data_IF_196161283280
#
_entry.id   IF_196161283280
#
_cell.length_a   1.000
_cell.length_b   1.000
_cell.length_c   1.000
_cell.angle_alpha   90.00
_cell.angle_beta   90.00
_cell.angle_gamma   90.00
#
_symmetry.space_group_name_H-M   'P 1'
#
loop_
_entity.id
_entity.type
_entity.pdbx_description
1 polymer ?
#
# COMPACT_ATOMS: atom_id res chain seq x y z
N UNK A 1 -10.14 33.07 10.41
CA UNK A 1 -9.04 33.41 9.67
C UNK A 1 -7.82 33.19 10.46
N UNK A 2 -7.38 33.81 10.73
CA UNK A 2 -6.08 33.09 12.19
C UNK A 2 -5.53 31.43 11.90
N UNK A 3 -6.38 30.69 12.10
CA UNK A 3 -5.98 29.28 12.16
C UNK A 3 -6.29 28.56 10.78
N UNK A 4 -7.14 29.03 10.04
CA UNK A 4 -7.21 28.69 8.76
C UNK A 4 -5.47 29.26 7.68
N UNK A 5 -4.86 30.30 7.78
CA UNK A 5 -3.45 30.31 7.53
C UNK A 5 -2.63 30.04 8.46
N UNK A 6 -2.28 29.60 9.25
CA UNK A 6 -1.73 28.57 10.06
C UNK A 6 -1.72 27.04 9.63
N UNK A 7 -3.06 26.24 9.59
CA UNK A 7 -3.56 25.06 8.97
C UNK A 7 -2.93 25.15 7.38
N UNK A 8 -3.10 26.53 6.51
CA UNK A 8 -2.64 25.92 5.19
C UNK A 8 -0.99 26.36 5.37
N UNK A 9 -0.54 27.38 6.06
CA UNK A 9 0.99 26.88 6.25
C UNK A 9 1.19 26.34 6.73
N UNK A 10 0.93 25.20 7.44
CA UNK A 10 1.07 23.87 7.71
C UNK A 10 1.39 22.92 7.24
N UNK A 11 -0.46 22.74 6.01
CA UNK A 11 -0.40 22.20 5.00
C UNK A 11 0.77 22.33 3.80
N UNK A 12 1.23 23.86 3.60
CA UNK A 12 1.89 24.12 2.55
C UNK A 12 3.77 23.82 3.11
N UNK A 13 3.63 23.79 4.45
CA UNK A 13 5.00 23.29 5.04
C UNK A 13 5.31 21.71 4.99
N UNK A 14 4.19 20.86 5.28
CA UNK A 14 3.96 19.24 5.42
C UNK A 14 3.76 19.42 3.85
N UNK A 15 3.13 19.88 3.00
CA UNK A 15 3.42 19.43 1.63
C UNK A 15 5.11 19.57 0.90
N UNK A 16 5.92 20.85 1.35
CA UNK A 16 7.45 20.96 1.06
C UNK A 16 8.01 20.05 2.35
N UNK A 17 7.55 19.41 3.35
CA UNK A 17 8.21 18.42 3.62
C UNK A 17 7.92 17.44 3.54
N UNK A 18 7.07 16.80 2.95
CA UNK A 18 6.40 15.81 2.56
C UNK A 18 7.35 15.63 0.85
N UNK A 19 7.58 16.86 0.13
CA UNK A 19 8.05 16.90 -1.07
C UNK A 19 9.31 16.93 -0.73
N UNK A 20 10.08 16.85 0.36
CA UNK A 20 10.83 17.26 0.79
C UNK A 20 11.94 15.88 1.38
N UNK A 21 10.60 14.93 1.96
CA UNK A 21 10.82 13.23 2.55
C UNK A 21 11.11 13.03 1.18
N UNK A 22 10.22 13.01 0.05
CA UNK A 22 10.39 12.61 -0.83
C UNK A 22 12.21 13.03 -2.16
N UNK A 23 12.47 13.94 -1.62
CA UNK A 23 13.69 14.70 -1.84
C UNK A 23 14.84 14.50 -1.34
N UNK A 24 15.09 14.50 0.00
CA UNK A 24 16.42 14.29 0.70
C UNK A 24 16.79 13.01 1.14
N UNK A 25 17.72 12.64 0.11
CA UNK A 25 18.34 11.39 0.38
C UNK A 25 17.05 10.61 -1.06
N UNK A 26 17.43 11.32 -2.11
CA UNK A 26 17.65 10.61 -3.63
C UNK A 26 18.97 9.87 -3.68
N UNK A 27 19.46 8.81 -2.98
CA UNK A 27 21.17 8.45 -3.86
C UNK A 27 20.55 8.63 -5.09
N UNK A 28 21.53 9.44 -6.10
CA UNK A 28 21.59 9.63 -7.03
C UNK A 28 21.10 8.73 -8.62
N UNK A 29 19.98 8.65 -8.07
CA UNK A 29 19.09 7.34 -8.82
C UNK A 29 19.46 7.71 -10.21
N UNK A 30 20.47 6.75 -10.80
CA UNK A 30 20.71 6.52 -12.13
C UNK A 30 19.63 6.78 -12.98
N UNK A 31 18.94 7.84 -14.09
CA UNK A 31 17.99 8.11 -14.79
C UNK A 31 17.93 6.43 -15.68
N UNK A 32 17.49 5.57 -15.36
CA UNK A 32 17.02 4.45 -15.68
C UNK A 32 16.83 4.07 -17.40
N UNK A 33 17.03 3.50 -18.00
CA UNK A 33 16.63 3.23 -19.20
C UNK A 33 15.16 2.92 -19.08
N UNK A 34 14.51 3.65 -20.06
CA UNK A 34 12.87 2.77 -20.34
C UNK A 34 12.31 1.56 -20.09
N UNK A 35 13.48 1.43 -21.10
CA UNK A 35 13.56 -0.58 -21.59
C UNK A 35 14.13 -1.00 -20.50
N UNK A 36 14.83 -1.09 -19.52
CA UNK A 36 14.91 -1.57 -18.31
C UNK A 36 14.09 -1.80 -17.28
N UNK A 37 13.24 -0.73 -17.38
CA UNK A 37 12.49 -0.68 -16.31
C UNK A 37 11.00 -1.38 -16.68
N UNK A 38 10.68 -1.00 -18.03
CA UNK A 38 9.63 -1.73 -18.60
C UNK A 38 9.91 -3.24 -18.90
N UNK A 39 11.24 -3.69 -18.28
CA UNK A 39 11.69 -5.26 -18.61
C UNK A 39 11.01 -5.79 -17.17
N UNK A 40 11.64 -5.12 -16.30
CA UNK A 40 11.75 -5.90 -14.14
C UNK A 40 9.64 -5.38 -14.16
N UNK A 41 9.39 -4.24 -14.63
CA UNK A 41 7.22 -4.74 -14.67
C UNK A 41 7.05 -5.81 -15.19
N UNK A 42 7.54 -6.37 -16.64
CA UNK A 42 7.01 -7.54 -17.47
C UNK A 42 7.28 -8.50 -16.21
N UNK A 43 8.98 -9.21 -15.93
CA UNK A 43 9.06 -9.79 -15.11
C UNK A 43 8.28 -10.05 -13.73
N UNK A 44 8.19 -8.71 -12.63
CA UNK A 44 7.17 -8.49 -11.68
C UNK A 44 5.85 -8.97 -12.01
N UNK A 45 5.64 -8.60 -13.46
CA UNK A 45 4.03 -9.21 -13.81
C UNK A 45 3.93 -10.36 -14.30
N UNK A 46 4.83 -11.17 -14.30
CA UNK A 46 4.52 -12.75 -14.63
C UNK A 46 4.61 -13.09 -13.64
N UNK A 47 5.48 -12.73 -12.94
CA UNK A 47 6.01 -13.87 -11.55
C UNK A 47 4.64 -13.84 -10.79
N UNK A 48 4.24 -12.22 -10.78
CA UNK A 48 2.91 -12.20 -9.45
C UNK A 48 1.67 -12.95 -10.51
N UNK A 49 1.58 -12.95 -11.55
CA UNK A 49 0.42 -13.66 -12.07
C UNK A 49 1.16 -15.43 -12.15
N UNK A 50 1.68 -15.76 -12.01
CA UNK A 50 2.37 -16.82 -12.06
C UNK A 50 1.85 -17.33 -10.25
N UNK A 51 2.20 -16.83 -9.84
CA UNK A 51 1.29 -16.92 -7.71
C UNK A 51 0.10 -16.89 -7.84
N UNK A 52 -0.53 -15.81 -9.02
CA UNK A 52 -2.29 -15.53 -8.91
C UNK A 52 -2.94 -17.38 -9.90
N UNK A 53 -2.32 -17.51 -10.56
CA UNK A 53 -2.64 -18.54 -11.15
C UNK A 53 -2.60 -20.12 -10.19
N UNK A 54 -1.47 -20.08 -9.51
CA UNK A 54 -1.65 -21.22 -8.37
C UNK A 54 -1.94 -21.17 -7.24
N UNK A 55 -2.68 -20.12 -6.90
CA UNK A 55 -2.86 -19.09 -5.39
C UNK A 55 -3.23 -20.37 -4.55
N UNK A 56 -4.67 -20.91 -4.82
CA UNK A 56 -5.44 -21.66 -4.14
C UNK A 56 -4.59 -23.03 -3.69
N UNK A 57 -3.58 -23.61 -4.86
CA UNK A 57 -2.24 -25.04 -4.55
C UNK A 57 -1.51 -24.44 -3.73
N UNK A 58 -1.44 -23.00 -3.67
CA UNK A 58 0.24 -22.62 -2.11
C UNK A 58 -0.65 -22.87 -1.15
N UNK A 59 -1.95 -22.24 -1.00
CA UNK A 59 -2.66 -21.90 -0.11
C UNK A 59 -2.98 -23.22 0.95
N UNK A 60 -3.35 -23.89 -0.04
CA UNK A 60 -4.32 -25.34 0.52
C UNK A 60 -3.01 -26.13 1.43
N UNK A 61 -1.58 -25.73 1.09
CA UNK A 61 -0.41 -26.02 1.84
C UNK A 61 0.26 -25.31 2.70
N UNK A 62 0.25 -23.96 2.55
CA UNK A 62 0.77 -22.86 3.32
C UNK A 62 -0.09 -22.13 3.13
N UNK A 63 -0.91 -21.58 4.45
CA UNK A 63 -2.13 -20.66 3.96
C UNK A 63 -1.90 -19.51 4.00
N UNK A 64 -0.54 -18.81 4.86
CA UNK A 64 -0.08 -17.40 4.64
C UNK A 64 0.65 -17.67 3.85
N UNK A 65 1.79 -18.56 2.82
CA UNK A 65 2.69 -18.22 2.27
C UNK A 65 2.04 -17.76 0.77
N UNK A 66 0.98 -18.01 0.14
CA UNK A 66 0.14 -17.20 -1.36
C UNK A 66 -0.06 -15.92 -0.42
N UNK A 67 -0.45 -15.43 0.68
CA UNK A 67 -1.05 -14.25 0.42
C UNK A 67 0.37 -13.26 0.93
N UNK A 68 1.60 -13.93 1.22
CA UNK A 68 2.58 -13.07 1.67
C UNK A 68 3.38 -12.84 0.38
N UNK A 69 3.35 -13.67 -0.84
CA UNK A 69 3.68 -14.01 -1.91
C UNK A 69 3.40 -12.99 -2.80
N UNK A 70 1.90 -13.07 -3.15
CA UNK A 70 0.98 -12.07 -4.09
C UNK A 70 0.98 -10.79 -3.17
N UNK A 71 1.51 -10.75 -1.70
CA UNK A 71 1.37 -8.92 -1.28
C UNK A 71 2.81 -8.17 -2.03
N UNK A 72 3.83 -9.66 -1.83
CA UNK A 72 5.29 -9.10 -1.92
C UNK A 72 5.24 -8.43 -3.29
N UNK A 73 4.78 -9.83 -4.04
CA UNK A 73 5.05 -8.95 -5.93
C UNK A 73 4.03 -7.98 -6.25
N UNK A 74 2.64 -7.94 -5.46
CA UNK A 74 1.85 -6.71 -6.01
C UNK A 74 2.43 -5.37 -5.37
N UNK A 75 3.48 -4.91 -3.92
CA UNK A 75 3.94 -4.39 -3.38
C UNK A 75 5.25 -3.55 -4.61
N UNK A 76 5.98 -4.78 -5.06
CA UNK A 76 7.16 -4.55 -5.96
C UNK A 76 6.59 -3.74 -7.43
N UNK A 77 5.17 -4.58 -8.07
CA UNK A 77 5.11 -4.04 -9.07
C UNK A 77 4.81 -2.50 -8.61
N UNK A 78 3.56 -2.44 -7.95
CA UNK A 78 3.16 -1.12 -7.87
C UNK A 78 4.00 -0.02 -7.68
N UNK A 79 5.60 -0.34 -7.46
CA UNK A 79 6.77 0.31 -6.99
C UNK A 79 7.47 0.69 -7.95
N UNK A 80 7.26 -0.13 -8.49
CA UNK A 80 8.32 -0.40 -9.82
C UNK A 80 7.28 0.70 -11.26
N UNK A 81 6.36 0.40 -11.17
CA UNK A 81 5.18 1.75 -11.74
C UNK A 81 5.32 2.85 -11.24
N UNK A 82 5.40 3.07 -10.39
CA UNK A 82 5.45 4.37 -9.47
C UNK A 82 6.96 5.07 -9.81
N UNK A 83 7.98 4.00 -10.02
CA UNK A 83 9.23 4.34 -10.79
C UNK A 83 9.71 4.99 -11.62
N UNK A 84 8.89 3.50 -12.52
CA UNK A 84 8.62 4.13 -14.36
C UNK A 84 8.17 5.63 -14.65
N UNK A 85 7.31 5.84 -13.75
CA UNK A 85 6.00 7.15 -13.67
C UNK A 85 7.29 8.38 -13.55
N UNK A 86 8.13 8.55 -12.43
CA UNK A 86 9.00 9.26 -12.10
C UNK A 86 10.35 9.45 -12.58
N UNK A 87 10.76 8.08 -13.61
CA UNK A 87 12.07 8.15 -14.25
C UNK A 87 13.10 8.06 -13.74
N UNK A 88 13.00 7.35 -12.30
CA UNK A 88 13.77 7.13 -11.68
C UNK A 88 14.26 5.42 -10.84
N UNK A 89 14.76 4.23 -10.65
CA UNK A 89 15.03 3.68 -10.61
C UNK A 89 15.88 3.01 -9.20
N UNK A 90 14.88 2.73 -8.15
CA UNK A 90 15.98 2.26 -6.88
C UNK A 90 15.52 0.76 -6.55
N UNK A 91 16.50 0.40 -6.54
CA UNK A 91 16.42 -1.57 -6.12
C UNK A 91 16.00 -1.69 -4.52
N UNK A 92 16.67 -0.49 -3.86
CA UNK A 92 16.23 -0.27 -1.88
C UNK A 92 15.20 -0.04 -2.13
N UNK A 93 14.47 0.77 -2.52
CA UNK A 93 13.10 1.28 -2.56
C UNK A 93 11.96 0.15 -2.89
N UNK A 94 12.24 -1.09 -3.85
CA UNK A 94 11.60 -1.82 -4.45
C UNK A 94 11.58 -2.86 -3.36
N UNK A 95 12.99 -3.06 -2.77
CA UNK A 95 12.91 -4.19 -1.64
C UNK A 95 12.28 -3.53 -0.12
N UNK A 96 12.06 -2.75 -0.13
CA UNK A 96 11.13 -2.02 1.06
C UNK A 96 9.91 -2.18 1.23
N UNK A 97 9.35 -2.03 -0.60
CA UNK A 97 7.89 -2.24 -0.92
C UNK A 97 7.90 -3.73 -0.89
N UNK A 98 8.59 -4.50 -1.00
CA UNK A 98 8.38 -6.09 -1.05
C UNK A 98 8.38 -6.76 0.81
N UNK A 99 9.47 -6.35 1.32
CA UNK A 99 9.09 -6.18 2.86
C UNK A 99 7.57 -5.57 3.53
N UNK A 100 7.17 -4.77 2.66
CA UNK A 100 6.02 -4.25 3.38
C UNK A 100 5.11 -4.94 2.34
N UNK A 101 5.06 -5.15 1.25
CA UNK A 101 4.45 -6.64 0.76
C UNK A 101 3.63 -7.48 1.59
N UNK A 102 5.08 -8.09 1.91
CA UNK A 102 5.07 -9.46 2.38
C UNK A 102 4.06 -9.39 4.23
N UNK A 103 4.59 -8.64 4.87
CA UNK A 103 3.65 -7.87 5.83
C UNK A 103 2.41 -7.72 6.36
N UNK A 104 2.26 -6.57 4.99
CA UNK A 104 0.71 -6.48 4.69
C UNK A 104 -0.28 -7.44 4.28
N UNK A 105 0.20 -8.32 3.39
CA UNK A 105 -0.51 -9.45 2.43
C UNK A 105 -0.49 -10.42 3.78
N UNK A 106 0.44 -10.36 4.95
CA UNK A 106 -0.17 -11.73 6.10
C UNK A 106 -0.64 -10.88 6.83
N UNK A 107 -1.22 -10.10 7.57
CA UNK A 107 -2.25 -9.10 7.92
C UNK A 107 -3.48 -9.14 7.18
N UNK A 108 -3.25 -8.58 6.22
CA UNK A 108 -4.83 -8.64 5.27
C UNK A 108 -5.17 -9.74 5.09
N UNK A 109 -4.69 -11.23 5.05
CA UNK A 109 -5.22 -12.00 4.97
C UNK A 109 -5.66 -12.77 6.30
N UNK A 110 -5.35 -11.97 7.01
CA UNK A 110 -5.95 -12.47 8.53
C UNK A 110 -7.01 -11.92 8.76
N UNK A 111 -6.74 -10.49 8.70
CA UNK A 111 -8.04 -9.16 8.41
C UNK A 111 -9.12 -10.03 8.19
N UNK A 112 -8.88 -10.01 7.03
CA UNK A 112 -10.00 -10.44 6.01
C UNK A 112 -10.94 -12.00 6.43
N UNK A 113 -10.27 -12.95 7.16
CA UNK A 113 -10.82 -14.08 7.31
C UNK A 113 -10.91 -13.98 8.88
N UNK A 114 -10.60 -12.75 9.39
CA UNK A 114 -11.09 -12.93 11.51
C UNK A 114 -12.40 -11.85 10.81
N UNK A 115 -12.50 -10.50 10.00
CA UNK A 115 -13.86 -10.04 9.74
C UNK A 115 -14.98 -10.78 9.49
N UNK A 116 -14.56 -11.93 8.28
CA UNK A 116 -15.90 -12.61 7.30
C UNK A 116 -15.98 -13.63 8.60
N UNK A 117 -15.52 -14.65 9.17
CA UNK A 117 -15.77 -15.52 9.93
C UNK A 117 -16.39 -14.70 11.24
N UNK A 118 -16.39 -13.65 11.59
CA UNK A 118 -17.02 -13.21 13.24
C UNK A 118 -18.32 -12.48 12.75
N UNK A 119 -18.01 -11.95 11.78
CA UNK A 119 -19.50 -10.90 11.68
C UNK A 119 -20.34 -11.40 10.55
N UNK A 120 -21.41 -11.37 10.37
CA UNK A 120 -22.59 -12.07 8.90
C UNK A 120 -22.87 -10.69 7.88
N UNK A 121 -22.95 -9.75 9.06
CA UNK A 121 -24.11 -8.42 8.55
C UNK A 121 -22.50 -8.13 7.71
N UNK A 122 -22.73 -7.86 6.07
CA UNK A 122 -21.81 -6.64 5.57
C UNK A 122 -21.54 -5.31 5.95
N UNK A 123 -22.57 -4.82 6.66
CA UNK A 123 -22.41 -3.36 7.14
C UNK A 123 -21.50 -3.43 8.69
N UNK A 124 -21.48 -4.92 9.43
CA UNK A 124 -20.85 -4.16 10.30
C UNK A 124 -19.02 -4.53 9.68
N UNK A 125 -19.19 -5.61 8.98
CA UNK A 125 -17.92 -5.60 8.35
C UNK A 125 -17.10 -4.66 7.72
N UNK A 126 -18.10 -3.82 7.15
CA UNK A 126 -17.36 -2.52 6.47
C UNK A 126 -17.17 -1.46 7.71
N UNK A 127 -18.03 -1.37 8.64
CA UNK A 127 -17.80 -0.41 9.76
C UNK A 127 -16.39 -0.78 10.45
N UNK A 128 -16.23 -1.83 10.87
CA UNK A 128 -15.00 -2.33 11.36
C UNK A 128 -14.04 -2.33 10.73
N UNK A 129 -14.08 -3.02 9.37
CA UNK A 129 -12.65 -2.66 8.35
C UNK A 129 -12.33 -1.28 8.51
N UNK A 130 -13.31 -0.25 8.07
CA UNK A 130 -13.51 1.13 8.19
C UNK A 130 -12.74 1.78 9.02
N UNK A 131 -13.25 1.60 10.62
CA UNK A 131 -12.95 1.81 11.75
C UNK A 131 -11.58 1.53 12.70
N UNK A 132 -11.34 0.32 12.15
CA UNK A 132 -9.99 -0.06 12.85
C UNK A 132 -9.31 -1.08 11.98
N UNK A 133 -9.67 -1.44 10.84
CA UNK A 133 -8.54 -1.90 9.84
C UNK A 133 -7.82 -0.68 8.81
N UNK A 134 -8.64 0.04 8.09
CA UNK A 134 -8.14 0.91 7.77
C UNK A 134 -7.37 1.99 8.39
N UNK A 135 -7.36 2.31 9.77
CA UNK A 135 -6.38 3.05 10.43
C UNK A 135 -5.62 2.32 10.94
N UNK A 136 -5.67 1.46 11.96
CA UNK A 136 -4.15 0.32 11.70
C UNK A 136 -3.72 -0.19 10.33
N UNK A 137 -3.81 -0.18 9.42
CA UNK A 137 -2.75 -0.69 8.36
C UNK A 137 -2.28 0.51 7.64
N UNK A 138 -3.00 1.88 7.82
CA UNK A 138 -2.07 3.02 7.19
C UNK A 138 -1.39 3.60 8.88
N UNK A 139 -1.59 3.21 9.80
CA UNK A 139 -0.61 3.40 10.81
C UNK A 139 0.77 2.44 10.74
N UNK A 140 0.44 1.13 10.44
CA UNK A 140 1.59 0.47 10.28
C UNK A 140 3.05 0.84 9.16
N UNK A 141 2.28 1.18 7.74
CA UNK A 141 2.26 1.70 7.02
C UNK A 141 3.27 2.75 7.21
N UNK A 142 3.11 3.80 7.53
CA UNK A 142 3.76 5.20 8.07
C UNK A 142 4.63 5.04 9.30
N UNK A 143 4.48 4.37 10.03
CA UNK A 143 5.49 3.63 11.37
C UNK A 143 7.00 2.91 10.37
N UNK A 144 6.58 2.29 9.71
CA UNK A 144 7.52 1.59 9.03
C UNK A 144 7.96 2.15 7.67
N UNK A 145 7.53 3.34 7.09
CA UNK A 145 7.65 4.07 6.18
C UNK A 145 8.69 5.14 7.16
N UNK A 146 8.28 5.42 8.29
CA UNK A 146 9.17 6.60 9.29
C UNK A 146 10.87 5.72 9.35
N UNK A 147 10.46 4.71 10.02
CA UNK A 147 11.86 3.89 10.46
C UNK A 147 12.38 3.59 9.11
N UNK A 148 12.27 3.40 7.81
CA UNK A 148 13.00 2.89 6.69
C UNK A 148 13.80 4.24 6.13
N UNK A 149 12.93 5.20 6.53
CA UNK A 149 13.98 6.87 5.83
C UNK A 149 14.64 7.28 7.10
N UNK A 150 14.20 7.40 8.18
CA UNK A 150 14.86 8.19 9.26
C UNK A 150 14.95 7.21 10.21
N UNK A 151 14.94 6.38 10.63
CA UNK A 151 15.33 5.26 11.60
C UNK A 151 14.48 5.64 12.96
N UNK A 152 13.33 7.17 12.79
CA UNK A 152 12.46 7.27 14.25
C UNK A 152 11.41 7.78 13.80
N UNK A 153 10.46 7.87 14.82
CA UNK A 153 9.17 7.93 14.71
C UNK A 153 9.14 10.06 14.88
N UNK A 154 8.60 10.33 13.91
CA UNK A 154 8.88 11.91 14.34
C UNK A 154 7.24 12.47 14.12
N UNK A 155 7.30 14.24 14.47
CA UNK A 155 5.96 14.97 13.61
C UNK A 155 5.33 14.39 12.48
N UNK A 156 6.51 14.36 11.97
CA UNK A 156 6.07 14.15 10.17
C UNK A 156 5.68 12.64 10.25
N UNK A 157 5.65 11.82 10.35
CA UNK A 157 4.82 10.94 10.63
C UNK A 157 3.29 10.56 11.13
N UNK A 158 3.26 11.64 11.83
CA UNK A 158 1.87 11.59 12.45
C UNK A 158 0.99 12.42 11.44
N UNK A 159 1.86 13.60 11.04
CA UNK A 159 0.80 14.56 9.71
C UNK A 159 0.86 13.75 8.37
N UNK A 160 2.00 12.93 8.38
CA UNK A 160 1.79 12.17 7.38
C UNK A 160 0.75 10.61 7.39
N UNK A 161 0.45 10.11 8.52
CA UNK A 161 -0.98 9.32 9.04
C UNK A 161 -2.15 9.58 8.90
N UNK A 162 -2.23 11.28 9.43
CA UNK A 162 -3.52 11.59 9.06
C UNK A 162 -3.91 12.44 7.49
N UNK A 163 -3.06 12.83 7.10
CA UNK A 163 -3.43 13.27 5.58
C UNK A 163 -3.34 12.00 4.55
N UNK A 164 -2.70 10.91 4.90
CA UNK A 164 -3.05 9.59 4.16
C UNK A 164 -4.22 8.87 4.60
N UNK A 165 -4.31 8.84 5.77
CA UNK A 165 -5.61 8.20 6.35
C UNK A 165 -7.30 8.97 5.72
N UNK A 166 -6.68 10.63 5.39
CA UNK A 166 -7.90 11.09 4.67
C UNK A 166 -8.38 10.62 3.79
N UNK A 167 -7.27 10.57 2.54
CA UNK A 167 -7.50 10.32 1.52
C UNK A 167 -7.71 8.66 1.26
N UNK A 168 -6.96 7.85 2.42
CA UNK A 168 -7.42 6.81 2.31
C UNK A 168 -9.14 6.16 2.30
N UNK A 169 -10.12 7.19 3.21
CA UNK A 169 -11.51 7.02 3.56
C UNK A 169 -12.22 7.57 2.18
N UNK A 170 -11.71 7.94 1.15
CA UNK A 170 -12.28 8.25 -0.29
C UNK A 170 -12.14 6.87 -1.08
N UNK A 171 -11.40 6.08 -0.84
CA UNK A 171 -11.34 4.95 -2.00
C UNK A 171 -11.76 3.58 -1.21
N UNK A 172 -11.28 3.27 0.35
CA UNK A 172 -11.39 2.03 0.90
C UNK A 172 -12.69 1.97 1.34
N UNK A 173 -14.08 2.38 2.12
CA UNK A 173 -15.34 2.46 1.73
C UNK A 173 -15.74 2.03 0.84
N UNK A 174 -15.92 2.41 -0.34
CA UNK A 174 -16.34 2.10 -1.64
C UNK A 174 -15.46 0.44 -1.77
N UNK A 175 -14.18 0.54 -2.03
CA UNK A 175 -13.75 -0.64 -1.70
C UNK A 175 -14.20 -2.58 -0.67
N UNK A 176 -14.69 -1.60 0.15
CA UNK A 176 -14.88 -2.16 1.35
C UNK A 176 -16.39 -2.97 1.11
N UNK A 177 -16.86 -1.99 0.83
CA UNK A 177 -18.73 -2.67 0.33
C UNK A 177 -18.74 -3.29 -1.05
N UNK A 178 -17.51 -2.91 -1.68
CA UNK A 178 -17.10 -4.42 -3.08
C UNK A 178 -17.02 -5.65 -2.39
N UNK A 179 -16.11 -5.37 -2.26
CA UNK A 179 -15.44 -6.71 -1.28
C UNK A 179 -16.13 -7.55 -0.49
N UNK A 180 -17.01 -6.81 0.78
CA UNK A 180 -18.03 -7.71 1.38
C UNK A 180 -19.04 -7.60 1.13
N UNK A 181 -19.39 -7.53 0.12
CA UNK A 181 -20.88 -7.01 -0.36
C UNK A 181 -21.22 -8.17 -1.86
N UNK A 182 -19.73 -8.11 -2.72
CA UNK A 182 -20.11 -9.16 -4.07
C UNK A 182 -18.92 -9.64 -4.09
N UNK A 183 -17.46 -10.04 -3.49
CA UNK A 183 -16.67 -10.76 -3.99
C UNK A 183 -17.18 -12.15 -3.16
N UNK A 184 -16.49 -13.00 -3.83
CA UNK A 184 -16.38 -14.47 -3.55
C UNK A 184 -15.33 -14.43 -2.51
N UNK A 185 -15.12 -14.97 -0.84
CA UNK A 185 -14.35 -15.12 0.21
C UNK A 185 -12.87 -15.21 -0.32
N UNK A 186 -12.61 -16.78 -1.82
CA UNK A 186 -11.21 -16.58 -2.11
C UNK A 186 -10.93 -15.73 -2.87
N UNK A 187 -11.40 -14.89 -3.65
CA UNK A 187 -10.98 -13.21 -4.55
C UNK A 187 -10.92 -12.26 -3.76
N UNK A 188 -11.48 -12.05 -2.13
CA UNK A 188 -11.39 -10.75 -1.56
C UNK A 188 -9.94 -10.43 -1.35
N UNK A 189 -9.05 -11.21 -1.17
CA UNK A 189 -7.55 -10.57 -0.88
C UNK A 189 -6.46 -10.57 -2.03
N UNK A 190 -7.14 -11.42 -3.32
CA UNK A 190 -6.03 -11.19 -4.33
C UNK A 190 -6.66 -9.58 -4.83
N UNK A 191 -8.32 -9.17 -4.79
CA UNK A 191 -8.53 -8.39 -5.21
C UNK A 191 -8.44 -6.87 -4.33
N UNK A 192 -7.93 -7.08 -2.98
CA UNK A 192 -7.38 -6.42 -2.15
C UNK A 192 -5.80 -5.80 -2.43
N UNK A 193 -4.96 -6.65 -3.01
CA UNK A 193 -3.74 -6.78 -3.50
C UNK A 193 -3.78 -5.71 -4.61
N UNK A 194 -4.72 -5.83 -5.67
CA UNK A 194 -4.95 -5.11 -6.97
C UNK A 194 -5.51 -3.70 -6.67
N UNK A 195 -6.34 -3.45 -5.85
CA UNK A 195 -6.99 -2.09 -4.98
C UNK A 195 -6.05 -1.36 -4.41
N UNK A 196 -4.57 -2.12 -3.41
CA UNK A 196 -3.72 -1.53 -3.19
C UNK A 196 -2.51 -0.97 -4.14
N UNK A 197 -2.52 -2.14 -5.45
CA UNK A 197 -1.83 -1.47 -6.56
C UNK A 197 -2.55 -0.10 -7.08
N UNK A 198 -3.45 -0.05 -7.14
CA UNK A 198 -4.00 1.49 -7.77
C UNK A 198 -3.97 2.57 -6.77
N UNK A 199 -4.13 1.72 -5.54
CA UNK A 199 -3.99 3.00 -4.25
C UNK A 199 -2.83 3.49 -4.03
N UNK A 200 -1.55 2.71 -4.47
CA UNK A 200 -0.64 3.56 -4.64
C UNK A 200 0.17 4.38 -6.03
N UNK A 201 -0.49 3.39 -6.96
CA UNK A 201 -0.08 5.03 -8.19
C UNK A 201 -0.93 6.29 -7.89
N UNK A 202 -1.86 6.33 -7.70
CA UNK A 202 -2.87 7.03 -6.39
C UNK A 202 -1.91 8.24 -5.90
N UNK A 203 -1.33 7.29 -4.95
CA UNK A 203 -0.38 8.30 -3.94
C UNK A 203 0.81 8.83 -4.42
N UNK A 204 1.17 7.95 -5.54
CA UNK A 204 2.59 8.47 -6.25
C UNK A 204 1.88 9.80 -7.05
N UNK A 205 1.02 10.50 -6.79
CA UNK A 205 0.38 11.82 -8.18
C UNK A 205 -0.32 12.51 -6.67
N UNK A 206 -0.20 12.18 -5.87
CA UNK A 206 -0.77 13.46 -4.56
C UNK A 206 0.74 13.67 -3.85
N UNK A 207 1.78 12.80 -4.23
CA UNK A 207 2.76 13.14 -3.37
C UNK A 207 3.79 13.65 -4.50
#
# INVERSE_FOLDING_TARGET
MAREKTDKDIEKEAEAASAQAGNYFTPRSAKASRGKVIAIILAEACFTGAIYTNYDKIKVVHPLLSPILLGAGTAALAQTFNQYVKHVLSYNRILKFITWGMINGCFTALWIDLVTRTFDSTVHRVLLDQLVGAPMFQLLFNILNSLWEHGEITKQTHVAFFRSLRWSYCFWPLFSILAFGFLDPSLMFPANCLATLVWNVILSKLA
#
